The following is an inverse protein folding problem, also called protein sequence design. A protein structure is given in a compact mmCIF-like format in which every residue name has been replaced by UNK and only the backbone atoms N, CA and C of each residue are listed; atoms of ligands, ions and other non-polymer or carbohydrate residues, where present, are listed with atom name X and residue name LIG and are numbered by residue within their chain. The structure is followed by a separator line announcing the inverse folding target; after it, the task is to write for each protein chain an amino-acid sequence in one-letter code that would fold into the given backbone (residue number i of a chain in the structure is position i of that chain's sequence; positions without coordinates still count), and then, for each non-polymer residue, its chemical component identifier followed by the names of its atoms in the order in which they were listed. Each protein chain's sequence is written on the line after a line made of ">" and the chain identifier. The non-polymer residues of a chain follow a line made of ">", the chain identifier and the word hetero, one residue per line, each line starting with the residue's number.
data_IF_517264432147
#
_entry.id   IF_517264432147
#
_cell.length_a   1.000
_cell.length_b   1.000
_cell.length_c   1.000
_cell.angle_alpha   90.00
_cell.angle_beta   90.00
_cell.angle_gamma   90.00
#
_symmetry.space_group_name_H-M   'P 1'
#
loop_
_entity.id
_entity.type
_entity.pdbx_description
1 polymer ?
#
# COMPACT_ATOMS: atom_id res chain seq x y z
N UNK A 1 -24.31 15.29 2.79
CA UNK A 1 -23.04 13.99 3.11
C UNK A 1 -22.34 14.80 3.47
N UNK A 2 -21.85 13.71 5.08
CA UNK A 2 -20.80 13.68 5.73
C UNK A 2 -19.43 13.91 5.14
N UNK A 3 -18.48 14.93 5.63
CA UNK A 3 -17.58 14.96 4.86
C UNK A 3 -16.52 13.72 5.35
N UNK A 4 -16.09 12.74 4.41
CA UNK A 4 -15.16 11.69 4.59
C UNK A 4 -14.07 12.83 4.75
N UNK A 5 -13.84 12.55 6.57
CA UNK A 5 -12.51 12.92 6.76
C UNK A 5 -11.62 12.31 6.52
N UNK A 6 -10.45 12.16 6.02
CA UNK A 6 -9.50 11.42 5.80
C UNK A 6 -8.17 11.52 6.85
N UNK A 7 -7.71 10.15 7.51
CA UNK A 7 -6.64 9.86 8.14
C UNK A 7 -5.54 11.27 8.78
N UNK A 8 -6.15 11.95 9.55
CA UNK A 8 -4.89 12.88 10.13
C UNK A 8 -3.55 12.02 10.78
N UNK A 9 -2.21 12.44 10.17
CA UNK A 9 -1.35 11.72 11.22
C UNK A 9 -1.30 11.87 12.37
N UNK A 10 -0.50 11.09 12.87
CA UNK A 10 -0.62 11.53 14.82
C UNK A 10 0.44 12.29 15.00
N UNK A 11 0.29 13.29 15.55
CA UNK A 11 0.44 14.83 16.95
C UNK A 11 1.65 14.14 17.76
N UNK A 12 3.09 14.37 17.36
CA UNK A 12 3.57 14.06 18.52
C UNK A 12 4.85 15.38 18.78
N UNK A 13 4.43 15.95 19.22
CA UNK A 13 5.36 17.05 19.66
C UNK A 13 6.77 16.77 19.74
N UNK A 14 7.37 16.12 20.32
CA UNK A 14 9.07 15.51 20.08
C UNK A 14 9.13 15.14 19.17
N UNK A 15 8.89 14.94 18.47
CA UNK A 15 8.72 14.53 16.75
C UNK A 15 8.86 15.92 15.72
N UNK A 16 7.84 16.92 15.99
CA UNK A 16 7.75 18.16 15.68
C UNK A 16 9.09 19.05 15.91
N UNK A 17 9.57 19.02 17.32
CA UNK A 17 10.54 20.08 18.00
C UNK A 17 11.48 19.15 17.30
N UNK A 18 11.91 17.63 17.05
CA UNK A 18 13.34 17.15 16.45
C UNK A 18 13.28 18.16 14.95
N UNK A 19 11.98 18.07 13.82
CA UNK A 19 12.05 18.21 12.78
C UNK A 19 12.53 19.83 12.43
N UNK A 20 11.67 20.65 13.40
CA UNK A 20 12.19 22.24 13.61
C UNK A 20 13.29 22.18 14.06
N UNK A 21 14.20 21.51 14.91
CA UNK A 21 15.32 21.55 14.89
C UNK A 21 16.31 21.71 13.70
N UNK A 22 15.96 21.03 12.65
CA UNK A 22 16.79 20.34 11.17
C UNK A 22 16.80 21.83 10.78
N UNK A 23 17.64 22.78 11.23
CA UNK A 23 18.11 23.99 10.61
C UNK A 23 18.65 24.04 8.69
N UNK A 24 19.18 22.55 8.74
CA UNK A 24 19.60 22.89 7.00
C UNK A 24 19.53 21.06 6.43
N UNK A 25 18.19 21.00 5.26
CA UNK A 25 18.29 19.90 4.72
C UNK A 25 19.47 19.41 4.16
N UNK A 26 20.20 17.99 5.08
CA UNK A 26 20.92 17.54 4.41
C UNK A 26 21.16 16.79 2.64
N UNK A 27 21.59 17.21 1.87
CA UNK A 27 21.27 16.36 0.52
C UNK A 27 21.02 15.11 0.43
N UNK A 28 20.43 14.41 0.40
CA UNK A 28 19.53 12.95 0.29
C UNK A 28 19.87 12.83 -1.08
N UNK A 29 20.42 11.66 -1.03
CA UNK A 29 20.80 11.27 -2.38
C UNK A 29 20.10 9.72 -2.53
N UNK A 30 19.75 9.08 -3.32
CA UNK A 30 18.63 8.04 -3.59
C UNK A 30 19.04 6.80 -2.88
N UNK A 31 20.32 6.52 -2.67
CA UNK A 31 21.13 5.72 -1.99
C UNK A 31 20.73 5.73 -0.55
N UNK A 32 20.63 7.02 -0.29
CA UNK A 32 20.84 7.35 1.29
C UNK A 32 19.43 6.75 1.27
N UNK A 33 18.15 7.77 0.67
CA UNK A 33 16.99 6.69 0.74
C UNK A 33 16.65 5.64 0.72
N UNK A 34 17.07 4.75 -0.07
CA UNK A 34 16.66 3.17 -0.03
C UNK A 34 17.53 2.51 1.54
N UNK A 35 18.60 2.55 1.65
CA UNK A 35 19.05 2.46 3.33
C UNK A 35 18.05 2.31 4.02
N UNK A 36 17.57 4.06 4.35
CA UNK A 36 16.71 4.17 5.63
C UNK A 36 15.63 3.52 5.10
N UNK A 37 14.70 3.32 4.23
CA UNK A 37 13.76 2.73 3.93
C UNK A 37 13.39 1.87 4.18
N UNK A 38 14.64 0.69 4.10
CA UNK A 38 14.61 -0.67 4.73
C UNK A 38 14.43 -0.56 6.51
N UNK A 39 15.76 0.21 6.84
CA UNK A 39 15.69 0.56 8.23
C UNK A 39 13.99 0.73 9.29
N UNK A 40 13.96 1.61 7.98
CA UNK A 40 12.46 2.58 8.85
C UNK A 40 10.80 1.45 8.83
N UNK A 41 11.31 0.29 7.33
CA UNK A 41 9.95 -0.73 7.59
C UNK A 41 10.00 -1.62 8.42
N UNK A 42 10.84 -2.05 9.02
CA UNK A 42 11.08 -2.56 10.24
C UNK A 42 11.67 -2.08 11.28
N UNK A 43 11.47 -1.03 11.53
CA UNK A 43 12.07 -0.18 12.86
C UNK A 43 11.29 -1.26 14.19
N UNK A 44 10.41 -1.72 14.53
CA UNK A 44 9.86 -2.46 15.43
C UNK A 44 9.46 -3.77 15.04
N UNK A 45 9.74 -4.75 16.36
CA UNK A 45 9.44 -6.01 16.34
C UNK A 45 7.86 -6.49 16.50
N UNK A 46 7.10 -5.33 16.38
CA UNK A 46 5.78 -5.11 16.50
C UNK A 46 5.29 -5.63 14.98
N UNK A 47 6.21 -5.75 13.56
CA UNK A 47 6.05 -5.85 12.40
C UNK A 47 7.30 -6.33 11.53
N UNK A 48 6.98 -6.81 10.72
CA UNK A 48 8.05 -7.07 9.52
C UNK A 48 7.81 -7.55 8.08
N UNK A 49 8.54 -6.64 7.34
CA UNK A 49 8.44 -6.72 6.08
C UNK A 49 10.13 -7.49 5.43
N UNK A 50 9.96 -8.69 5.11
CA UNK A 50 10.73 -9.28 4.26
C UNK A 50 10.67 -9.03 2.89
N UNK A 51 11.76 -9.74 1.80
CA UNK A 51 11.56 -9.72 0.52
C UNK A 51 11.97 -8.52 -0.28
N UNK A 52 12.39 -7.31 0.30
CA UNK A 52 12.07 -6.20 -0.30
C UNK A 52 13.32 -5.89 -1.46
N UNK A 53 14.30 -6.81 -1.20
CA UNK A 53 15.52 -6.85 -2.24
C UNK A 53 15.43 -7.53 -3.50
N UNK A 54 14.43 -8.29 -3.59
CA UNK A 54 13.83 -8.38 -4.74
C UNK A 54 13.04 -7.38 -5.77
N UNK A 55 12.82 -6.34 -5.55
CA UNK A 55 12.18 -5.20 -6.28
C UNK A 55 13.31 -4.78 -6.82
N UNK A 56 13.20 -4.81 -8.20
CA UNK A 56 14.67 -4.26 -9.06
C UNK A 56 14.60 -2.57 -8.64
N UNK A 57 13.45 -2.36 -8.67
CA UNK A 57 13.19 -0.18 -8.71
C UNK A 57 12.44 0.33 -7.73
N UNK A 58 13.01 0.87 -6.89
CA UNK A 58 12.64 1.78 -5.36
C UNK A 58 12.49 2.99 -6.20
N UNK A 59 11.70 4.09 -6.05
CA UNK A 59 11.78 5.25 -6.46
C UNK A 59 10.62 6.54 -5.11
N UNK A 60 10.89 7.48 -5.07
CA UNK A 60 9.95 8.54 -4.02
C UNK A 60 8.92 8.98 -5.33
N UNK A 61 7.51 8.54 -4.47
CA UNK A 61 6.51 9.03 -5.72
C UNK A 61 5.63 10.02 -4.75
N UNK A 62 5.02 11.20 -5.16
CA UNK A 62 4.00 12.39 -4.22
C UNK A 62 2.92 11.72 -3.62
N UNK A 63 3.37 10.66 -2.68
CA UNK A 63 2.39 10.04 -1.96
C UNK A 63 1.89 8.38 -2.76
N UNK A 64 1.35 7.24 -2.32
CA UNK A 64 0.64 6.12 -2.08
C UNK A 64 -0.04 6.07 -3.73
N UNK A 65 -1.18 7.55 -3.68
CA UNK A 65 -1.77 7.64 -4.77
C UNK A 65 -1.57 7.90 -5.93
N UNK A 66 -0.34 8.54 -6.49
CA UNK A 66 0.63 8.20 -7.38
C UNK A 66 0.52 6.47 -7.78
N UNK A 67 1.11 6.11 -6.82
CA UNK A 67 1.72 4.36 -7.43
C UNK A 67 0.00 4.03 -7.64
N UNK A 68 -0.71 4.30 -7.10
CA UNK A 68 -2.28 3.70 -7.55
C UNK A 68 -2.64 4.10 -9.18
N UNK A 69 -2.33 5.20 -9.44
CA UNK A 69 -2.49 6.03 -10.31
C UNK A 69 -2.01 5.39 -11.61
N UNK A 70 -0.55 4.83 -11.44
CA UNK A 70 0.47 3.70 -12.31
C UNK A 70 -0.12 2.48 -12.66
N UNK A 71 0.01 1.99 -11.51
CA UNK A 71 -0.77 0.65 -11.38
C UNK A 71 -1.97 0.40 -12.24
N UNK A 72 -2.97 0.87 -11.96
CA UNK A 72 -3.98 1.11 -12.68
C UNK A 72 -4.24 1.25 -13.83
N UNK A 73 -3.63 2.76 -14.29
CA UNK A 73 -3.23 2.91 -16.05
C UNK A 73 -2.51 1.75 -16.64
N UNK A 74 -1.67 1.19 -16.00
CA UNK A 74 -0.87 0.05 -16.37
C UNK A 74 -1.75 -0.95 -16.71
N UNK A 75 -3.06 -1.49 -15.93
CA UNK A 75 -3.53 -2.45 -16.03
C UNK A 75 -4.82 -2.63 -16.35
N UNK A 76 -5.73 -1.27 -16.14
CA UNK A 76 -6.94 -1.45 -17.04
C UNK A 76 -6.95 -1.46 -18.39
N UNK A 77 -6.08 -1.41 -19.27
CA UNK A 77 -6.11 -1.49 -20.53
C UNK A 77 -6.61 -2.74 -20.95
N UNK A 78 -6.15 -4.02 -20.59
CA UNK A 78 -6.47 -5.52 -20.73
C UNK A 78 -7.23 -5.89 -19.46
N UNK A 79 -7.28 -5.50 -17.97
CA UNK A 79 -7.13 -6.49 -16.93
C UNK A 79 -8.73 -5.05 -16.04
N UNK A 80 -9.86 -6.20 -15.36
CA UNK A 80 -10.37 -5.41 -14.54
C UNK A 80 -9.67 -5.16 -13.38
N UNK A 81 -9.77 -3.92 -12.92
CA UNK A 81 -9.12 -3.56 -11.49
C UNK A 81 -10.46 -4.30 -10.05
N UNK A 82 -9.44 -5.00 -9.27
CA UNK A 82 -10.30 -5.34 -8.34
C UNK A 82 -9.68 -5.06 -6.95
N UNK A 83 -10.57 -4.44 -6.36
CA UNK A 83 -10.87 -3.97 -4.77
C UNK A 83 -11.75 -4.44 -3.46
N UNK A 84 -10.95 -4.83 -3.16
CA UNK A 84 -11.93 -5.35 -1.61
C UNK A 84 -12.74 -4.43 -0.79
N UNK A 85 -13.85 -4.54 -0.58
CA UNK A 85 -14.67 -3.55 0.14
C UNK A 85 -14.11 -3.49 1.85
N UNK A 86 -14.57 -2.23 2.11
CA UNK A 86 -13.48 -1.67 3.33
C UNK A 86 -12.41 -1.60 3.11
N UNK A 87 -11.88 -1.73 2.00
CA UNK A 87 -10.36 -1.14 1.89
C UNK A 87 -10.16 -0.03 1.38
N UNK A 88 -9.10 1.18 0.86
CA UNK A 88 -8.52 2.23 0.99
C UNK A 88 -9.43 2.41 -0.27
N UNK A 89 -10.35 3.33 -0.68
CA UNK A 89 -11.37 3.88 -1.80
C UNK A 89 -10.43 4.88 -2.23
N UNK A 90 -9.72 5.73 -2.55
CA UNK A 90 -9.11 6.63 -3.67
C UNK A 90 -9.52 6.59 -5.04
N UNK A 91 -9.14 5.12 -5.08
CA UNK A 91 -9.98 4.69 -6.76
C UNK A 91 -11.11 4.97 -7.16
N UNK A 92 -11.70 5.40 -6.22
CA UNK A 92 -13.47 5.92 -6.46
C UNK A 92 -13.12 7.06 -6.99
N UNK A 93 -12.25 7.71 -7.17
CA UNK A 93 -11.52 9.21 -7.53
C UNK A 93 -11.80 9.07 -9.09
N UNK A 94 -10.87 7.76 -9.28
CA UNK A 94 -10.82 7.03 -11.14
C UNK A 94 -11.86 6.35 -11.65
N UNK A 95 -13.05 6.07 -10.81
CA UNK A 95 -14.06 5.43 -11.16
C UNK A 95 -14.73 5.99 -12.26
N UNK A 96 -14.92 7.50 -12.85
CA UNK A 96 -15.39 8.14 -13.85
C UNK A 96 -14.27 7.35 -15.12
N UNK A 97 -12.92 6.86 -14.97
CA UNK A 97 -12.28 6.72 -16.08
C UNK A 97 -11.66 4.50 -16.38
N UNK A 98 -11.98 4.38 -15.23
CA UNK A 98 -11.88 2.63 -15.19
C UNK A 98 -12.69 2.42 -14.11
N UNK A 99 -13.36 0.73 -14.89
CA UNK A 99 -14.45 0.06 -13.79
C UNK A 99 -13.40 -0.80 -12.98
N UNK A 100 -13.88 -0.45 -12.13
CA UNK A 100 -13.66 -0.77 -10.49
C UNK A 100 -15.02 -2.07 -10.45
N UNK A 101 -14.24 -3.43 -9.98
CA UNK A 101 -14.91 -4.78 -9.64
C UNK A 101 -14.53 -4.73 -7.64
N UNK A 102 -15.90 -4.21 -7.34
CA UNK A 102 -16.02 -4.49 -5.40
C UNK A 102 -16.31 -5.89 -5.33
N UNK A 103 -15.18 -6.29 -4.47
CA UNK A 103 -15.55 -7.41 -4.13
C UNK A 103 -15.81 -7.44 -2.22
N UNK A 104 -16.74 -8.10 -1.73
CA UNK A 104 -17.00 -7.67 -0.22
C UNK A 104 -16.47 -9.59 0.46
N UNK A 105 -16.66 -10.50 0.00
CA UNK A 105 -16.28 -11.76 0.43
C UNK A 105 -15.34 -12.56 -0.47
N UNK A 106 -14.40 -13.49 0.58
CA UNK A 106 -13.48 -14.52 0.35
C UNK A 106 -14.15 -15.09 -1.01
N UNK A 107 -15.31 -16.07 -0.48
CA UNK A 107 -15.90 -16.59 -2.02
C UNK A 107 -16.30 -16.26 -3.47
N UNK A 108 -17.05 -14.85 -2.91
CA UNK A 108 -16.88 -13.78 -4.38
C UNK A 108 -15.63 -13.39 -5.15
N UNK A 109 -14.80 -13.05 -4.30
CA UNK A 109 -13.41 -12.97 -4.73
C UNK A 109 -12.99 -14.16 -5.35
N UNK A 110 -12.70 -15.22 -4.86
CA UNK A 110 -12.17 -16.46 -5.50
C UNK A 110 -12.91 -17.25 -6.86
N UNK A 111 -14.87 -16.71 -6.79
CA UNK A 111 -15.74 -16.65 -8.32
C UNK A 111 -14.84 -15.84 -9.21
N UNK A 112 -14.93 -14.66 -8.88
CA UNK A 112 -14.20 -13.14 -9.54
C UNK A 112 -13.24 -13.63 -10.27
N UNK A 113 -11.94 -14.35 -9.17
CA UNK A 113 -10.50 -14.12 -9.93
C UNK A 113 -10.70 -15.78 -10.62
N UNK A 114 -11.37 -16.82 -10.30
CA UNK A 114 -11.39 -18.03 -11.24
C UNK A 114 -12.49 -17.88 -12.41
N UNK A 115 -13.05 -16.71 -12.70
CA UNK A 115 -13.73 -16.08 -14.03
C UNK A 115 -13.51 -16.37 -15.00
N UNK A 116 -13.71 -16.07 -16.17
CA UNK A 116 -12.98 -15.36 -17.54
C UNK A 116 -13.06 -14.36 -16.97
N UNK A 117 -11.70 -13.92 -18.05
CA UNK A 117 -10.83 -12.42 -17.62
C UNK A 117 -10.00 -12.13 -17.09
N UNK A 118 -9.00 -11.14 -17.19
CA UNK A 118 -7.66 -11.11 -16.75
C UNK A 118 -8.07 -9.85 -15.49
N UNK A 119 -7.38 -10.14 -14.65
CA UNK A 119 -7.65 -9.56 -13.34
C UNK A 119 -6.35 -8.61 -12.61
N UNK A 120 -6.48 -7.80 -12.31
CA UNK A 120 -5.42 -7.17 -11.35
C UNK A 120 -5.62 -6.88 -10.20
N UNK A 121 -5.35 -6.43 -8.45
CA UNK A 121 -5.84 -6.61 -7.49
C UNK A 121 -5.08 -5.46 -6.93
N UNK A 122 -5.48 -4.40 -6.10
CA UNK A 122 -4.99 -3.56 -5.14
C UNK A 122 -6.08 -3.68 -4.01
N UNK A 123 -4.79 -4.06 -2.37
CA UNK A 123 -4.62 -4.48 -1.55
C UNK A 123 -4.04 -3.72 -0.45
N UNK A 124 -4.39 -3.08 0.77
CA UNK A 124 -4.10 -2.45 1.90
C UNK A 124 -3.50 -3.52 2.83
N UNK A 125 -2.09 -3.51 3.36
CA UNK A 125 -1.91 -3.92 4.39
C UNK A 125 -1.30 -3.13 5.48
N UNK A 126 -1.52 -2.77 7.06
CA UNK A 126 -2.95 -3.42 7.08
C UNK A 126 -3.85 -2.84 6.17
N UNK A 127 -4.71 -3.90 6.54
CA UNK A 127 -5.84 -3.67 5.64
C UNK A 127 -7.19 -2.25 6.35
N UNK A 128 -7.68 -1.58 5.41
CA UNK A 128 -8.25 0.06 6.16
C UNK A 128 -9.20 -0.38 7.07
N UNK A 129 -9.99 -0.99 6.88
CA UNK A 129 -11.06 -1.51 7.83
C UNK A 129 -10.96 -2.43 8.76
N UNK A 130 -10.29 -2.50 9.01
CA UNK A 130 -9.50 -3.46 10.30
C UNK A 130 -8.71 -3.12 11.02
N UNK A 131 -7.69 -2.46 10.37
CA UNK A 131 -6.46 -1.71 10.91
C UNK A 131 -5.15 -2.81 11.55
N UNK A 132 -5.84 -3.99 10.98
CA UNK A 132 -4.81 -5.65 10.76
C UNK A 132 -4.53 -6.06 9.66
N UNK A 133 -3.96 -7.42 9.67
CA UNK A 133 -4.39 -8.42 7.70
C UNK A 133 -5.09 -8.49 8.02
N UNK A 134 -5.80 -8.32 6.32
CA UNK A 134 -6.96 -9.05 6.36
C UNK A 134 -6.96 -10.47 6.37
N UNK A 135 -8.02 -11.02 7.68
CA UNK A 135 -8.23 -12.71 7.86
C UNK A 135 -8.04 -13.57 6.72
N UNK A 136 -7.51 -13.55 5.08
CA UNK A 136 -7.80 -14.23 4.29
C UNK A 136 -6.57 -13.60 3.14
N UNK A 137 -5.48 -12.74 3.92
CA UNK A 137 -4.78 -11.98 3.38
C UNK A 137 -3.18 -13.19 2.32
N UNK A 138 -3.31 -14.41 3.24
CA UNK A 138 -2.62 -15.37 2.59
C UNK A 138 -3.03 -16.18 1.52
N UNK A 139 -4.41 -16.52 1.36
CA UNK A 139 -4.94 -17.42 0.78
C UNK A 139 -5.38 -16.41 -0.60
N UNK A 140 -5.60 -15.11 -0.21
CA UNK A 140 -5.80 -14.43 -1.51
C UNK A 140 -4.71 -14.17 -2.56
N UNK A 141 -3.48 -13.97 -1.59
CA UNK A 141 -2.66 -13.88 -2.30
C UNK A 141 -1.91 -15.18 -2.90
N UNK A 142 -1.97 -16.52 -2.53
CA UNK A 142 -1.80 -17.55 -2.74
C UNK A 142 -2.66 -17.95 -4.07
N UNK A 143 -4.08 -17.13 -4.43
CA UNK A 143 -5.15 -17.53 -5.78
C UNK A 143 -4.10 -16.33 -6.36
N UNK A 144 -4.11 -15.21 -6.18
CA UNK A 144 -3.09 -14.43 -7.46
C UNK A 144 -2.02 -14.86 -8.31
N UNK A 145 -1.16 -15.79 -7.44
CA UNK A 145 0.15 -16.40 -7.54
C UNK A 145 -0.58 -17.34 -8.79
N UNK A 146 -1.34 -18.36 -8.37
CA UNK A 146 -1.83 -19.26 -8.83
C UNK A 146 -2.28 -18.79 -10.49
N UNK A 147 -2.92 -17.88 -10.43
CA UNK A 147 -3.78 -17.43 -11.14
C UNK A 147 -3.05 -16.13 -12.00
N UNK A 148 -1.65 -15.85 -11.59
CA UNK A 148 -0.80 -14.52 -12.75
C UNK A 148 -1.69 -13.32 -12.38
N UNK A 149 -2.21 -13.29 -11.09
CA UNK A 149 -2.60 -12.02 -10.81
C UNK A 149 -1.76 -10.80 -10.13
N UNK A 150 -1.26 -9.70 -10.99
CA UNK A 150 -0.25 -9.10 -10.46
C UNK A 150 -1.42 -7.82 -9.51
N UNK A 151 -0.60 -7.93 -8.45
CA UNK A 151 -0.92 -7.09 -6.89
C UNK A 151 -0.12 -5.83 -6.71
N UNK A 152 -0.96 -4.63 -6.59
CA UNK A 152 -0.35 -3.69 -5.56
C UNK A 152 -0.94 -3.65 -4.55
N UNK A 153 0.40 -3.84 -3.22
CA UNK A 153 0.51 -4.05 -1.78
C UNK A 153 0.69 -2.68 -1.59
N UNK A 154 -0.82 -1.94 -1.02
CA UNK A 154 -0.97 -0.45 -0.04
C UNK A 154 -0.18 -0.83 1.62
N UNK A 155 1.29 -0.07 1.86
CA UNK A 155 1.63 -0.17 2.63
C UNK A 155 1.52 1.05 3.64
N UNK A 156 -0.09 1.87 3.06
CA UNK A 156 0.13 3.53 3.55
C UNK A 156 0.21 3.99 5.11
N UNK A 157 -0.14 2.66 5.78
CA UNK A 157 -0.25 2.59 7.46
C UNK A 157 0.76 1.83 8.13
N UNK A 158 1.86 1.26 7.37
CA UNK A 158 2.61 0.19 7.98
C UNK A 158 2.99 0.94 9.01
N UNK A 159 3.55 2.24 8.99
CA UNK A 159 4.48 2.91 9.66
C UNK A 159 3.73 2.94 11.00
N UNK A 160 2.58 2.77 11.23
CA UNK A 160 2.09 2.80 12.68
C UNK A 160 1.44 1.44 12.55
N UNK A 161 1.42 0.23 12.04
CA UNK A 161 0.98 -0.92 12.49
C UNK A 161 1.33 -1.63 13.56
N UNK A 162 0.78 -2.54 13.55
CA UNK A 162 1.05 -3.13 14.70
C UNK A 162 0.50 -4.90 14.05
N UNK A 163 1.32 -5.75 14.53
CA UNK A 163 1.12 -7.77 14.42
C UNK A 163 0.87 -8.08 12.96
N UNK A 164 1.99 -7.10 12.00
CA UNK A 164 1.71 -7.19 10.57
C UNK A 164 3.08 -7.68 10.16
N UNK A 165 3.11 -8.90 10.25
CA UNK A 165 4.52 -9.77 9.60
C UNK A 165 4.07 -10.32 7.60
N UNK A 166 4.76 -9.81 7.18
CA UNK A 166 5.02 -9.86 5.45
C UNK A 166 6.31 -10.57 4.35
N UNK A 167 6.29 -11.38 4.60
CA UNK A 167 7.96 -12.13 3.71
C UNK A 167 7.02 -12.38 2.37
N UNK A 168 7.61 -11.10 1.57
CA UNK A 168 7.24 -11.11 0.12
C UNK A 168 7.75 -11.67 -0.91
N UNK A 169 8.67 -12.67 -0.78
CA UNK A 169 9.19 -13.66 -1.57
C UNK A 169 7.98 -15.23 -1.27
N UNK A 170 7.42 -14.88 -0.17
CA UNK A 170 5.87 -16.27 -0.28
C UNK A 170 5.05 -15.50 -1.83
N UNK A 171 5.65 -14.35 -1.86
CA UNK A 171 4.03 -13.69 -2.61
C UNK A 171 4.61 -13.08 -3.97
N UNK A 172 4.93 -14.02 -4.87
CA UNK A 172 5.27 -13.44 -6.24
C UNK A 172 4.00 -12.38 -7.32
N UNK A 173 3.11 -12.97 -6.76
CA UNK A 173 1.99 -12.21 -7.68
C UNK A 173 1.91 -10.70 -6.94
N UNK A 174 2.68 -10.29 -5.40
CA UNK A 174 3.27 -8.83 -5.73
C UNK A 174 4.22 -7.94 -6.00
N UNK A 175 3.53 -7.84 -7.36
CA UNK A 175 4.47 -6.66 -8.67
C UNK A 175 4.84 -5.37 -7.82
N UNK A 176 3.98 -4.58 -7.60
CA UNK A 176 4.21 -3.31 -7.02
C UNK A 176 4.21 -2.82 -5.20
N UNK A 177 4.67 -2.61 -4.32
CA UNK A 177 4.75 -2.27 -3.01
C UNK A 177 5.12 -0.66 -3.17
N UNK A 178 3.80 0.09 -2.51
CA UNK A 178 3.89 1.50 -1.82
C UNK A 178 3.65 1.65 -0.60
N UNK A 179 4.33 2.97 0.06
CA UNK A 179 4.16 3.00 1.56
C UNK A 179 4.24 4.89 1.52
N UNK A 180 3.70 5.23 2.81
CA UNK A 180 3.58 6.45 3.03
C UNK A 180 4.02 7.31 4.12
N UNK A 181 4.78 7.59 4.06
CA UNK A 181 5.62 8.40 5.22
C UNK A 181 4.95 9.27 5.93
N UNK A 182 3.45 10.01 5.49
CA UNK A 182 2.73 10.73 5.51
C UNK A 182 1.37 10.45 6.94
N UNK A 183 1.62 9.42 7.11
CA UNK A 183 0.70 9.48 8.08
C UNK A 183 1.80 8.83 9.56
N UNK A 184 2.61 8.54 9.53
CA UNK A 184 3.89 8.62 11.35
C UNK A 184 4.13 9.75 11.09
N UNK A 185 4.73 10.31 9.80
CA UNK A 185 4.87 11.69 10.44
C UNK A 185 4.71 12.94 9.47
N UNK A 186 4.77 14.35 9.95
CA UNK A 186 3.63 14.93 9.96
C UNK A 186 4.27 15.98 8.25
N UNK A 187 4.59 15.11 7.42
CA UNK A 187 5.27 16.20 6.20
C UNK A 187 4.09 16.64 5.07
N UNK A 188 3.04 16.25 5.63
CA UNK A 188 2.01 16.92 4.97
C UNK A 188 1.43 18.41 5.23
N UNK A 189 1.56 19.12 6.51
CA UNK A 189 1.45 20.55 6.95
C UNK A 189 2.43 21.16 6.44
N UNK A 190 3.64 21.40 6.02
CA UNK A 190 4.21 22.36 5.13
C UNK A 190 4.16 22.29 3.64
N UNK A 191 2.81 22.06 3.09
CA UNK A 191 2.49 22.14 1.96
C UNK A 191 1.38 22.98 1.25
#
# INVERSE_FOLDING_TARGET
>A
MPAVRGARPIRNSEVKEFHDSIIEPMPVTLERYASVWKEWMNYSDAKSLAGLDDFRFADYTQGTSQTFDQFILKHSKDREILVLRGDFQYHACLGKYVEFKYVSERNQLEEVLKGPGLHALLISAPFSDFGCMHPDFEEIMRICDVMDIPVCLDLAYWGIAKHCHIDLDFFPAIREVTCSLSKPFFTLENH
#
